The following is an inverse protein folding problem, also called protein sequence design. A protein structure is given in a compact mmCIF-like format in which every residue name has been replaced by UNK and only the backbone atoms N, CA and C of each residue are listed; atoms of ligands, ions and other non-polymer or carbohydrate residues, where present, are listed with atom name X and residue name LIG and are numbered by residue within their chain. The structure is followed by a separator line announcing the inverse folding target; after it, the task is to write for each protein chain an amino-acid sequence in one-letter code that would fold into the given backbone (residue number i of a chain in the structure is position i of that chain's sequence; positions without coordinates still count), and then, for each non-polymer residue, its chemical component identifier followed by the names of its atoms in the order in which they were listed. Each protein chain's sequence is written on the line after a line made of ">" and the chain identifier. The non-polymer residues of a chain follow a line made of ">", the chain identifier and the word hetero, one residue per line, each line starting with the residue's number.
data_IF_000195464133
#
_entry.id   IF_000195464133
#
_cell.length_a   1.000
_cell.length_b   1.000
_cell.length_c   1.000
_cell.angle_alpha   90.00
_cell.angle_beta   90.00
_cell.angle_gamma   90.00
#
_symmetry.space_group_name_H-M   'P 1'
#
loop_
_entity.id
_entity.type
_entity.pdbx_description
1 polymer ?
#
# COMPACT_ATOMS: atom_id res chain seq x y z
N UNK A 1 12.30 7.74 71.46
CA UNK A 1 11.01 7.30 71.57
C UNK A 1 9.97 8.30 70.81
N UNK A 2 8.75 8.01 70.43
CA UNK A 2 8.03 9.15 69.67
C UNK A 2 7.70 8.90 67.95
N UNK A 3 7.20 7.85 67.64
CA UNK A 3 6.00 7.62 67.01
C UNK A 3 6.33 8.11 65.30
N UNK A 4 5.82 7.00 64.49
CA UNK A 4 5.02 6.27 63.92
C UNK A 4 3.89 7.37 63.29
N UNK A 5 3.89 7.26 61.80
CA UNK A 5 2.66 6.56 61.07
C UNK A 5 3.43 6.39 59.76
N UNK A 6 3.14 5.74 58.80
CA UNK A 6 2.63 4.47 58.33
C UNK A 6 1.70 5.44 57.24
N UNK A 7 1.96 5.44 55.73
CA UNK A 7 1.17 5.30 54.52
C UNK A 7 2.02 5.13 53.60
N UNK A 8 2.60 3.47 53.17
CA UNK A 8 3.26 3.10 51.91
C UNK A 8 2.33 2.70 50.97
N UNK A 9 1.96 3.49 49.92
CA UNK A 9 0.83 3.06 49.28
C UNK A 9 0.63 4.03 48.38
N UNK A 10 0.99 4.89 47.50
CA UNK A 10 0.76 6.19 46.22
C UNK A 10 1.56 5.55 45.50
N UNK A 11 2.49 4.35 45.38
CA UNK A 11 1.75 3.79 43.66
C UNK A 11 1.49 4.24 42.47
N UNK A 12 2.64 4.42 41.68
CA UNK A 12 2.39 5.15 40.42
C UNK A 12 1.19 5.46 39.84
N UNK A 13 1.01 6.67 40.02
CA UNK A 13 -0.22 7.53 39.16
C UNK A 13 1.33 7.84 38.01
N UNK A 14 1.17 6.97 37.38
CA UNK A 14 1.83 7.11 36.12
C UNK A 14 0.41 7.08 35.22
N UNK A 15 -0.19 8.09 35.01
CA UNK A 15 -1.08 8.53 33.81
C UNK A 15 -0.51 8.09 32.98
N UNK A 16 -0.71 6.57 32.28
CA UNK A 16 -0.99 5.80 31.12
C UNK A 16 -1.82 7.40 30.33
N UNK A 17 -1.17 7.74 30.28
CA UNK A 17 -1.70 8.98 28.62
C UNK A 17 -2.00 8.24 27.93
N UNK A 18 -3.20 7.38 27.22
CA UNK A 18 -3.80 6.66 25.56
C UNK A 18 -3.90 8.07 25.23
N UNK A 19 -2.39 8.33 24.99
CA UNK A 19 -2.47 8.82 23.24
C UNK A 19 -3.22 8.11 22.72
N UNK A 20 -4.42 8.78 21.31
CA UNK A 20 -5.40 7.87 20.88
C UNK A 20 -3.82 8.21 19.30
N UNK A 21 -3.19 6.73 19.58
CA UNK A 21 -2.44 6.24 18.61
C UNK A 21 -3.67 5.94 17.49
N UNK A 22 -3.87 7.47 16.84
CA UNK A 22 -4.62 7.14 15.45
C UNK A 22 -3.87 6.16 14.48
N UNK A 23 -4.35 4.53 14.62
CA UNK A 23 -3.58 3.06 13.83
C UNK A 23 -4.18 3.79 12.26
N UNK A 24 -3.40 3.77 11.54
CA UNK A 24 -3.59 3.84 10.35
C UNK A 24 -3.87 2.90 9.25
N UNK A 25 -4.99 2.20 9.14
CA UNK A 25 -5.60 1.13 8.60
C UNK A 25 -5.19 0.99 7.18
N UNK A 26 -4.51 0.11 7.24
CA UNK A 26 -3.62 -0.35 6.25
C UNK A 26 -4.61 -0.90 5.92
N UNK A 27 -5.23 -0.91 4.23
CA UNK A 27 -5.86 -2.20 3.59
C UNK A 27 -5.17 -3.40 2.81
N UNK A 28 -5.21 -4.22 3.28
CA UNK A 28 -4.22 -5.06 2.26
C UNK A 28 -5.35 -6.14 2.04
N UNK A 29 -4.93 -6.64 1.02
CA UNK A 29 -5.53 -7.62 0.02
C UNK A 29 -4.31 -8.70 -0.25
N UNK A 30 -4.44 -10.08 -0.06
CA UNK A 30 -4.34 -11.46 -0.88
C UNK A 30 -4.52 -11.95 -2.22
N UNK A 31 -3.89 -12.19 -3.29
CA UNK A 31 -4.73 -12.81 -4.47
C UNK A 31 -3.75 -14.34 -4.77
N UNK A 32 -4.44 -15.38 -4.44
CA UNK A 32 -3.27 -16.43 -5.18
C UNK A 32 -3.63 -16.62 -6.29
N UNK A 33 -1.98 -16.52 -7.14
CA UNK A 33 -2.46 -17.03 -8.70
C UNK A 33 -1.85 -17.88 -8.83
N UNK A 34 -2.45 -18.88 -10.45
CA UNK A 34 -2.53 -19.82 -10.60
C UNK A 34 -1.01 -20.35 -10.94
N UNK A 35 0.04 -19.64 -11.06
CA UNK A 35 1.59 -19.52 -10.91
C UNK A 35 2.48 -20.56 -9.32
N UNK A 36 1.22 -20.19 -8.57
CA UNK A 36 2.03 -20.93 -6.67
C UNK A 36 2.41 -19.37 -6.29
N UNK A 37 2.39 -18.21 -7.07
CA UNK A 37 3.00 -17.00 -6.97
C UNK A 37 1.23 -16.75 -5.68
N UNK A 38 1.46 -15.31 -5.36
CA UNK A 38 0.53 -14.64 -4.34
C UNK A 38 1.13 -12.90 -5.12
N UNK A 39 -0.20 -12.30 -5.05
CA UNK A 39 0.04 -10.49 -5.09
C UNK A 39 -1.08 -10.28 -3.62
N UNK A 40 0.20 -9.85 -3.31
CA UNK A 40 -0.35 -8.96 -2.26
C UNK A 40 -0.39 -7.45 -2.29
N UNK A 41 -1.87 -7.00 -2.23
CA UNK A 41 -1.97 -5.28 -2.34
C UNK A 41 -2.01 -4.69 -1.18
N UNK A 42 -1.68 -3.34 -1.06
CA UNK A 42 -1.52 -2.32 -0.23
C UNK A 42 -1.86 -1.60 -0.43
N UNK A 43 -3.09 -0.56 -0.11
CA UNK A 43 -3.36 1.00 -0.01
C UNK A 43 -2.40 1.90 0.75
N UNK A 44 -1.67 2.89 0.51
CA UNK A 44 -1.12 3.93 0.88
C UNK A 44 -2.22 5.22 1.21
N UNK A 45 -2.54 6.07 1.95
CA UNK A 45 -3.04 7.32 2.02
C UNK A 45 -2.24 8.60 2.26
N UNK A 46 -1.81 9.09 1.18
CA UNK A 46 -1.14 10.30 1.76
C UNK A 46 -1.92 11.17 2.40
N UNK A 47 -1.57 11.73 3.88
CA UNK A 47 -2.56 12.65 4.73
C UNK A 47 -2.70 14.20 3.93
N UNK A 48 -4.29 14.33 3.76
CA UNK A 48 -4.57 15.76 3.26
C UNK A 48 -5.58 16.18 4.11
N UNK A 49 -5.36 17.51 3.96
CA UNK A 49 -6.38 18.53 4.91
C UNK A 49 -7.82 17.74 4.80
N UNK A 50 -8.71 17.72 5.63
CA UNK A 50 -10.19 17.68 5.63
C UNK A 50 -11.18 18.77 4.32
N UNK A 51 -10.66 19.55 4.31
CA UNK A 51 -11.13 20.43 2.92
C UNK A 51 -10.93 20.32 1.60
N UNK A 52 -9.69 19.65 1.67
CA UNK A 52 -9.31 19.31 -0.03
C UNK A 52 -10.46 18.01 -0.93
N UNK A 53 -10.96 18.42 -1.97
CA UNK A 53 -11.23 17.52 -2.96
C UNK A 53 -10.51 16.89 -3.80
N UNK A 54 -9.21 17.06 -3.47
CA UNK A 54 -8.32 16.27 -4.04
C UNK A 54 -7.32 15.42 -3.06
N UNK A 55 -7.37 14.17 -3.51
CA UNK A 55 -6.98 12.74 -2.45
C UNK A 55 -5.94 12.55 -3.55
N UNK A 56 -4.58 12.40 -3.01
CA UNK A 56 -3.50 11.31 -3.24
C UNK A 56 -3.10 10.05 -2.90
N UNK A 57 -3.17 9.08 -3.20
CA UNK A 57 -2.47 7.72 -2.11
C UNK A 57 -1.85 6.52 -3.48
N UNK A 58 -1.12 5.63 -3.15
CA UNK A 58 -0.58 4.87 -3.68
C UNK A 58 -1.42 3.62 -3.27
N UNK A 59 -1.36 2.33 -4.36
CA UNK A 59 -1.56 0.95 -4.09
C UNK A 59 -0.26 0.48 -4.67
N UNK A 60 0.39 -0.19 -4.42
CA UNK A 60 1.46 -0.82 -3.68
C UNK A 60 1.12 -2.43 -3.86
N UNK A 61 1.37 -3.01 -5.57
CA UNK A 61 1.27 -5.00 -5.39
C UNK A 61 2.77 -5.60 -5.39
N UNK A 62 3.12 -6.03 -3.75
CA UNK A 62 4.07 -6.81 -3.72
C UNK A 62 3.63 -8.19 -4.36
N UNK A 63 4.44 -8.75 -5.72
CA UNK A 63 4.57 -9.77 -6.23
C UNK A 63 5.12 -10.99 -5.24
N UNK A 64 4.56 -11.99 -4.93
CA UNK A 64 5.37 -12.98 -4.21
C UNK A 64 5.59 -14.54 -4.62
N UNK A 65 6.89 -14.99 -4.42
CA UNK A 65 6.93 -16.37 -4.54
C UNK A 65 5.93 -17.21 -3.42
N UNK A 66 5.97 -18.71 -3.53
CA UNK A 66 5.41 -19.55 -2.84
C UNK A 66 5.94 -19.54 -1.34
N UNK A 67 7.24 -19.12 -0.88
CA UNK A 67 8.07 -18.89 0.10
C UNK A 67 7.65 -17.28 1.00
N UNK A 68 6.33 -16.57 0.03
CA UNK A 68 6.37 -15.43 0.75
C UNK A 68 7.22 -14.35 0.07
N UNK A 69 8.51 -14.72 -0.22
CA UNK A 69 9.45 -13.61 -0.31
C UNK A 69 8.65 -12.46 -2.17
N UNK A 70 8.93 -11.66 -1.91
CA UNK A 70 8.71 -10.24 -2.75
C UNK A 70 10.02 -10.59 -3.45
N UNK A 71 9.02 -10.98 -4.71
CA UNK A 71 10.16 -10.83 -6.36
C UNK A 71 10.15 -9.59 -6.89
N UNK A 72 9.30 -8.91 -7.13
CA UNK A 72 8.59 -7.77 -7.57
C UNK A 72 7.93 -6.97 -6.71
N UNK A 73 7.75 -5.55 -7.32
CA UNK A 73 7.17 -4.46 -6.59
C UNK A 73 6.31 -4.01 -8.09
N UNK A 74 5.12 -3.48 -7.87
CA UNK A 74 4.41 -2.86 -8.94
C UNK A 74 3.97 -1.16 -7.63
N UNK A 75 3.46 -0.21 -8.24
CA UNK A 75 3.23 0.61 -7.31
C UNK A 75 2.39 1.76 -8.51
N UNK A 76 1.24 2.07 -8.36
CA UNK A 76 0.67 2.82 -8.80
C UNK A 76 0.32 3.94 -7.67
N UNK A 77 0.79 5.40 -8.16
CA UNK A 77 0.34 6.50 -7.48
C UNK A 77 -0.53 7.27 -8.40
N UNK A 78 -1.97 7.49 -7.57
CA UNK A 78 -3.37 8.38 -8.62
C UNK A 78 -3.38 9.66 -7.63
N UNK A 79 -3.97 10.01 -8.13
CA UNK A 79 -4.18 11.84 -8.01
C UNK A 79 -5.63 11.81 -8.31
N UNK A 80 -6.62 11.96 -7.61
CA UNK A 80 -8.37 12.10 -7.40
C UNK A 80 -8.72 13.02 -7.47
N UNK A 81 -10.17 13.78 -7.79
CA UNK A 81 -10.58 14.73 -7.68
C UNK A 81 -12.36 14.51 -7.32
N UNK A 82 -12.55 15.02 -6.16
CA UNK A 82 -13.92 14.07 -5.21
C UNK A 82 -14.97 14.75 -4.91
N UNK A 83 -16.46 14.90 -5.10
CA UNK A 83 -17.27 15.99 -4.84
C UNK A 83 -18.33 15.64 -4.06
N UNK A 84 -18.18 13.96 -3.42
CA UNK A 84 -19.41 13.22 -2.89
C UNK A 84 -20.23 12.61 -3.99
N UNK A 85 -20.65 13.22 -5.05
CA UNK A 85 -21.36 12.75 -6.11
C UNK A 85 -20.31 12.22 -7.33
N UNK A 86 -19.35 12.87 -7.75
CA UNK A 86 -18.88 12.39 -8.60
C UNK A 86 -17.12 11.93 -8.34
N UNK A 87 -16.23 11.08 -8.77
CA UNK A 87 -15.03 11.00 -8.55
C UNK A 87 -14.02 10.74 -9.70
N UNK A 88 -12.73 11.16 -10.30
CA UNK A 88 -12.18 11.60 -11.36
C UNK A 88 -10.64 11.41 -11.13
N UNK A 89 -10.12 10.29 -11.44
CA UNK A 89 -8.33 10.30 -11.86
C UNK A 89 -7.68 11.53 -12.36
N UNK A 90 -7.25 12.36 -11.75
CA UNK A 90 -6.56 12.98 -12.99
C UNK A 90 -4.74 13.06 -13.14
N UNK A 91 -4.47 12.14 -11.91
CA UNK A 91 -3.08 11.44 -12.53
C UNK A 91 -2.49 10.41 -12.16
N UNK A 92 -2.06 9.43 -13.10
CA UNK A 92 -1.75 8.38 -12.50
C UNK A 92 -0.19 8.14 -12.43
N UNK A 93 0.82 7.28 -11.92
CA UNK A 93 2.07 7.37 -12.20
C UNK A 93 2.48 5.98 -11.43
N UNK A 94 3.15 5.04 -12.48
CA UNK A 94 3.77 3.68 -12.57
C UNK A 94 5.24 3.76 -11.95
N UNK A 95 5.44 3.01 -11.08
CA UNK A 95 6.54 2.70 -10.17
C UNK A 95 6.88 1.08 -10.49
N UNK A 96 8.25 0.09 -10.70
CA UNK A 96 8.11 -1.00 -10.49
C UNK A 96 9.48 -1.60 -10.41
N UNK A 97 9.95 -1.87 -9.60
CA UNK A 97 11.13 -2.32 -9.17
C UNK A 97 11.28 -4.04 -8.38
N UNK A 98 12.69 -4.34 -8.93
CA UNK A 98 13.03 -6.04 -8.95
C UNK A 98 13.27 -5.93 -7.10
N UNK A 99 13.27 -6.83 -6.32
CA UNK A 99 13.82 -7.40 -5.19
C UNK A 99 14.43 -8.65 -5.22
N UNK A 100 14.49 -9.44 -6.23
CA UNK A 100 14.75 -10.50 -6.55
C UNK A 100 16.16 -10.17 -7.66
N UNK A 101 17.47 -11.12 -7.33
CA UNK A 101 18.50 -10.92 -8.23
C UNK A 101 18.20 -11.49 -9.42
N UNK A 102 17.50 -12.45 -9.68
CA UNK A 102 17.01 -12.91 -10.59
C UNK A 102 15.89 -12.49 -11.79
N UNK A 103 15.29 -11.49 -11.28
CA UNK A 103 13.70 -11.04 -11.79
C UNK A 103 14.45 -9.25 -12.27
N UNK A 104 13.92 -9.20 -13.45
CA UNK A 104 14.42 -7.91 -14.14
C UNK A 104 13.03 -7.41 -14.57
N UNK A 105 13.00 -5.74 -13.97
CA UNK A 105 11.81 -5.00 -14.92
C UNK A 105 11.85 -4.77 -16.69
N UNK A 106 11.01 -5.15 -17.04
CA UNK A 106 11.09 -5.40 -18.79
C UNK A 106 9.98 -3.94 -19.22
N UNK A 107 9.04 -3.49 -18.61
CA UNK A 107 8.32 -2.64 -18.92
C UNK A 107 7.31 -1.97 -17.71
N UNK A 108 6.90 -0.77 -18.00
CA UNK A 108 6.04 -0.29 -16.67
C UNK A 108 5.32 0.61 -18.01
N UNK A 109 3.75 1.06 -17.42
CA UNK A 109 3.48 1.90 -18.00
C UNK A 109 1.98 2.45 -17.04
N UNK A 110 1.54 3.36 -17.05
CA UNK A 110 0.48 4.05 -15.98
C UNK A 110 -0.23 4.42 -16.86
N UNK A 111 -1.39 3.96 -16.75
CA UNK A 111 -2.88 4.95 -17.56
C UNK A 111 -3.99 4.89 -16.15
N UNK A 112 -4.97 6.19 -17.03
CA UNK A 112 -5.98 6.65 -15.90
C UNK A 112 -7.47 6.58 -16.82
N UNK A 113 -8.13 6.25 -16.07
CA UNK A 113 -9.85 5.87 -16.84
C UNK A 113 -10.69 6.17 -15.75
N UNK A 114 -12.15 7.21 -15.48
CA UNK A 114 -12.80 7.16 -14.82
C UNK A 114 -12.35 7.94 -13.48
N UNK A 115 -12.69 7.20 -12.58
CA UNK A 115 -12.08 7.03 -10.87
C UNK A 115 -10.82 6.09 -10.81
N UNK A 116 -10.37 5.35 -12.09
CA UNK A 116 -9.53 4.84 -11.82
C UNK A 116 -7.83 4.82 -12.57
N UNK A 117 -6.86 4.87 -11.51
CA UNK A 117 -5.26 5.05 -11.70
C UNK A 117 -4.67 3.68 -11.76
N UNK A 118 -4.32 3.01 -12.76
CA UNK A 118 -3.85 1.48 -12.92
C UNK A 118 -1.90 1.60 -13.76
N UNK A 119 -1.95 1.12 -12.55
CA UNK A 119 -0.11 0.51 -13.37
C UNK A 119 0.06 -0.72 -13.71
N UNK A 120 0.76 -1.20 -15.05
CA UNK A 120 1.12 -2.22 -15.33
C UNK A 120 2.07 -2.24 -15.44
N UNK A 121 3.18 -3.86 -15.19
CA UNK A 121 4.14 -3.63 -15.26
C UNK A 121 4.62 -5.59 -15.51
N UNK A 122 5.75 -5.83 -16.50
CA UNK A 122 6.50 -7.06 -16.56
C UNK A 122 7.51 -7.18 -16.29
N UNK A 123 7.64 -8.13 -15.48
CA UNK A 123 9.00 -8.69 -14.96
C UNK A 123 9.32 -9.85 -15.85
N UNK A 124 11.02 -10.23 -15.96
CA UNK A 124 11.44 -11.39 -16.36
C UNK A 124 12.06 -12.03 -15.79
N UNK A 125 12.03 -13.36 -15.63
CA UNK A 125 13.35 -14.40 -14.83
C UNK A 125 14.59 -14.25 -15.25
N UNK A 126 15.54 -14.78 -14.97
CA UNK A 126 16.94 -15.01 -15.89
C UNK A 126 17.66 -15.72 -15.11
N UNK A 127 18.14 -17.11 -15.42
CA UNK A 127 18.68 -18.11 -15.22
C UNK A 127 20.08 -17.78 -16.62
N UNK A 128 21.03 -17.70 -15.74
CA UNK A 128 22.76 -18.27 -16.49
C UNK A 128 22.27 -16.79 -17.86
N UNK A 129 21.69 -15.45 -17.86
CA UNK A 129 21.22 -15.29 -18.47
C UNK A 129 20.66 -15.10 -19.43
N UNK A 130 19.57 -16.11 -19.55
CA UNK A 130 18.73 -16.42 -20.23
C UNK A 130 17.37 -16.24 -19.58
N UNK A 131 16.27 -15.29 -20.19
CA UNK A 131 14.93 -14.98 -19.92
C UNK A 131 13.90 -16.45 -19.99
N UNK A 132 13.67 -17.23 -18.42
CA UNK A 132 13.22 -18.24 -18.75
C UNK A 132 11.57 -18.42 -18.32
N UNK A 133 11.12 -16.95 -17.70
CA UNK A 133 9.88 -16.60 -17.46
C UNK A 133 9.51 -15.15 -17.50
N UNK A 134 8.28 -14.68 -17.75
CA UNK A 134 7.39 -13.72 -18.14
C UNK A 134 6.17 -13.39 -17.55
N UNK A 135 6.11 -12.66 -16.71
CA UNK A 135 5.19 -12.29 -15.52
C UNK A 135 4.53 -10.95 -15.74
N UNK A 136 3.56 -10.23 -16.18
CA UNK A 136 2.88 -9.38 -15.65
C UNK A 136 2.12 -9.12 -14.60
N UNK A 137 1.85 -8.14 -14.24
CA UNK A 137 1.18 -7.55 -12.61
C UNK A 137 0.71 -6.12 -13.30
N UNK A 138 -0.49 -6.02 -12.90
CA UNK A 138 -1.92 -5.16 -12.53
C UNK A 138 -2.00 -4.57 -11.53
N UNK A 139 -1.75 -3.19 -11.10
CA UNK A 139 -2.73 -2.73 -9.82
C UNK A 139 -3.36 -1.58 -10.40
N UNK A 140 -4.74 -1.74 -9.70
CA UNK A 140 -6.08 -0.45 -9.91
C UNK A 140 -6.02 0.13 -8.50
N UNK A 141 -6.08 1.06 -8.50
CA UNK A 141 -6.36 1.86 -7.30
C UNK A 141 -7.69 2.63 -7.44
N UNK A 142 -8.77 2.93 -6.89
CA UNK A 142 -10.12 3.45 -7.37
C UNK A 142 -10.67 4.14 -6.15
N UNK A 143 -10.77 5.29 -6.34
CA UNK A 143 -11.28 6.51 -5.59
C UNK A 143 -13.10 6.48 -6.03
N UNK A 144 -13.90 6.34 -4.84
CA UNK A 144 -15.35 6.77 -5.22
C UNK A 144 -15.68 8.04 -5.29
N UNK A 145 -17.41 8.20 -5.01
CA UNK A 145 -17.40 9.79 -5.03
C UNK A 145 -17.34 10.33 -3.85
N UNK A 146 -17.54 9.55 -2.74
CA UNK A 146 -17.11 10.14 -1.33
C UNK A 146 -15.80 10.05 -1.02
N UNK A 147 -14.96 10.09 -1.85
CA UNK A 147 -13.86 9.61 -1.42
C UNK A 147 -12.64 8.85 -0.77
N UNK A 148 -13.75 7.65 -0.47
CA UNK A 148 -12.71 6.04 -0.15
C UNK A 148 -11.62 5.38 -1.45
N UNK A 149 -11.05 4.75 -0.86
CA UNK A 149 -10.18 3.88 -1.70
C UNK A 149 -10.38 2.43 -1.91
N UNK A 150 -9.84 1.99 -3.16
CA UNK A 150 -9.87 0.63 -2.85
C UNK A 150 -8.99 0.21 -4.54
#
# INVERSE_FOLDING_TARGET
>A
MKKIFTLFTIVCSILFLSLPVSALEQKREIIQLDNGYYLETIIEETPTTRASNQKTARKIGNYKNSQGKVVFTVTVTGTFTYTGSSSTCTKSVAEASSKNANWKISSKSASKSGNKATAKATAKRYVDGTAVETRSCSVTLTCSSNGSLS
#
